data_IF_730259891814
#
_entry.id   IF_730259891814
#
_cell.length_a   1.000
_cell.length_b   1.000
_cell.length_c   1.000
_cell.angle_alpha   90.00
_cell.angle_beta   90.00
_cell.angle_gamma   90.00
#
_symmetry.space_group_name_H-M   'P 1'
#
loop_
_entity.id
_entity.type
_entity.pdbx_description
1 polymer ?
#
# COMPACT_ATOMS: atom_id res chain seq x y z
N UNK A 1 12.72 -4.58 -9.77
CA UNK A 1 11.37 -3.54 -8.95
C UNK A 1 11.80 -2.50 -9.12
N UNK A 2 10.75 -1.75 -9.46
CA UNK A 2 10.49 -0.38 -9.98
C UNK A 2 10.54 0.05 -8.29
N UNK A 3 10.40 1.24 -8.21
CA UNK A 3 10.79 1.90 -6.73
C UNK A 3 9.04 2.34 -6.44
N UNK A 4 8.13 2.33 -7.36
CA UNK A 4 6.70 2.36 -7.26
C UNK A 4 6.28 0.99 -6.54
N UNK A 5 6.69 -0.36 -6.65
CA UNK A 5 6.32 -1.49 -6.00
C UNK A 5 7.38 -1.60 -4.84
N UNK A 6 8.33 -1.01 -4.57
CA UNK A 6 9.05 -1.24 -3.18
C UNK A 6 7.94 -0.28 -2.22
N UNK A 7 7.44 0.74 -2.28
CA UNK A 7 6.53 1.77 -2.04
C UNK A 7 5.33 0.64 -1.71
N UNK A 8 5.03 0.23 -3.17
CA UNK A 8 3.21 -0.17 -2.96
C UNK A 8 3.72 -1.28 -1.64
N UNK A 9 4.94 -2.39 -1.69
CA UNK A 9 5.19 -3.41 -0.99
C UNK A 9 4.78 -3.17 0.80
N UNK A 10 5.38 -1.61 0.90
CA UNK A 10 5.66 -1.39 1.97
C UNK A 10 3.83 -0.82 2.31
N UNK A 11 3.18 -0.66 2.01
CA UNK A 11 1.91 -0.15 2.07
C UNK A 11 0.78 -1.10 2.19
N UNK A 12 1.27 -2.27 1.80
CA UNK A 12 0.51 -3.72 1.48
C UNK A 12 1.29 -4.23 2.86
N UNK A 13 2.32 -4.02 3.54
CA UNK A 13 2.89 -5.01 5.20
C UNK A 13 2.11 -3.90 5.91
N UNK A 14 2.11 -2.51 5.79
CA UNK A 14 1.26 -1.58 6.60
C UNK A 14 -0.33 -2.14 7.06
N UNK A 15 -0.96 -2.28 5.43
CA UNK A 15 -2.40 -3.07 5.59
C UNK A 15 -2.19 -3.97 6.27
N UNK A 16 -1.56 -5.17 6.31
CA UNK A 16 -1.53 -6.57 6.94
C UNK A 16 -1.55 -6.10 8.59
N UNK A 17 -0.39 -4.98 8.73
CA UNK A 17 -0.44 -5.18 10.29
C UNK A 17 -1.70 -4.11 11.41
N UNK A 18 -2.11 -3.11 9.77
CA UNK A 18 -3.62 -2.74 10.48
C UNK A 18 -4.73 -3.53 10.74
N UNK A 19 -4.72 -4.16 9.72
CA UNK A 19 -5.90 -5.26 9.94
C UNK A 19 -5.64 -6.09 10.98
N UNK A 20 -4.53 -6.89 11.29
CA UNK A 20 -4.66 -7.91 12.31
C UNK A 20 -4.32 -7.59 13.79
N UNK A 21 -3.90 -6.16 13.57
CA UNK A 21 -4.15 -5.66 14.94
C UNK A 21 -5.72 -4.81 14.65
N UNK A 22 -6.46 -5.26 14.55
CA UNK A 22 -7.99 -4.53 14.65
C UNK A 22 -8.41 -3.49 14.69
N UNK A 23 -7.46 -2.68 13.78
CA UNK A 23 -7.71 -1.14 13.15
C UNK A 23 -9.39 -0.94 12.56
N UNK A 24 -9.13 0.19 12.33
CA UNK A 24 -10.17 0.79 11.81
C UNK A 24 -10.17 0.82 10.20
N UNK A 25 -11.34 -0.18 9.54
CA UNK A 25 -11.29 -0.63 8.63
C UNK A 25 -11.50 0.35 7.20
N UNK A 26 -11.61 1.60 7.69
CA UNK A 26 -10.94 2.75 6.59
C UNK A 26 -9.52 3.25 5.57
N UNK A 27 -9.06 2.85 7.56
CA UNK A 27 -7.84 2.99 7.55
C UNK A 27 -6.90 2.07 6.82
N UNK A 28 -7.64 0.91 7.10
CA UNK A 28 -6.38 -0.55 6.27
C UNK A 28 -7.17 -0.38 4.45
N UNK A 29 -8.41 -0.12 4.13
CA UNK A 29 -8.69 0.31 3.06
C UNK A 29 -7.72 1.49 2.10
N UNK A 30 -7.77 2.87 3.25
CA UNK A 30 -6.77 3.82 2.69
C UNK A 30 -5.55 2.92 2.40
N UNK A 31 -4.85 2.24 3.08
CA UNK A 31 -3.44 1.83 2.27
C UNK A 31 -3.29 0.47 1.60
N UNK A 32 -4.25 -0.08 1.71
CA UNK A 32 -4.61 -1.14 0.40
C UNK A 32 -4.26 -0.43 -0.53
N UNK A 33 -5.32 0.81 -1.02
CA UNK A 33 -5.64 1.38 -2.10
C UNK A 33 -4.21 2.21 -2.38
N UNK A 34 -3.55 2.95 -1.28
CA UNK A 34 -2.45 3.48 -2.00
C UNK A 34 -1.58 2.12 -2.60
N UNK A 35 -1.69 1.30 -2.62
CA UNK A 35 -0.61 0.17 -2.66
C UNK A 35 -1.16 -0.10 -3.82
N UNK A 36 -2.28 -0.30 -4.58
CA UNK A 36 -2.52 -0.48 -5.85
C UNK A 36 -2.50 0.58 -6.63
N UNK A 37 -2.87 1.61 -6.33
CA UNK A 37 -2.50 2.84 -7.47
C UNK A 37 -0.98 2.46 -7.64
N UNK A 38 -0.24 2.56 -6.13
CA UNK A 38 1.29 2.55 -6.77
C UNK A 38 1.83 1.69 -7.62
N UNK A 39 1.52 0.89 -7.70
CA UNK A 39 1.78 -0.53 -8.13
C UNK A 39 1.06 -0.62 -9.95
N UNK A 40 0.21 0.28 -9.89
CA UNK A 40 -0.45 -0.08 -11.21
C UNK A 40 -0.12 1.42 -11.81
N UNK A 41 1.36 2.23 -11.20
CA UNK A 41 1.46 3.61 -12.05
C UNK A 41 2.51 3.11 -13.32
N UNK A 42 2.15 3.90 -13.90
CA UNK A 42 3.26 3.55 -15.50
C UNK A 42 4.20 4.06 -15.53
N UNK A 43 4.61 5.24 -14.95
CA UNK A 43 5.98 5.68 -14.70
C UNK A 43 6.24 5.94 -12.78
N UNK A 44 7.97 5.65 -12.32
CA UNK A 44 8.37 5.72 -11.20
C UNK A 44 7.80 7.06 -10.55
N UNK A 45 7.74 7.36 -9.58
CA UNK A 45 7.22 8.68 -8.70
C UNK A 45 8.39 9.39 -8.52
N UNK A 46 10.10 9.65 -9.42
CA UNK A 46 11.44 9.76 -9.11
C UNK A 46 12.10 10.02 -10.62
#
# INVERSE_FOLDING_TARGET
>A
MNKNQEIAEIFEKIADALEFKGENLFRVNAYRKAARVLSELPEDIE
#
